data_IF_692134607002
#
_entry.id   IF_692134607002
#
_cell.length_a   1.000
_cell.length_b   1.000
_cell.length_c   1.000
_cell.angle_alpha   90.00
_cell.angle_beta   90.00
_cell.angle_gamma   90.00
#
_symmetry.space_group_name_H-M   'P 1'
#
loop_
_entity.id
_entity.type
_entity.pdbx_description
1 polymer ?
#
# COMPACT_ATOMS: atom_id res chain seq x y z
N UNK A 1 19.75 0.27 42.95
CA UNK A 1 20.09 0.40 41.62
C UNK A 1 20.49 1.37 41.10
N UNK A 2 22.14 1.82 40.87
CA UNK A 2 22.51 2.60 40.22
C UNK A 2 21.90 3.67 38.74
N UNK A 3 21.71 4.88 38.88
CA UNK A 3 21.36 5.74 37.54
C UNK A 3 21.18 5.30 36.53
N UNK A 4 22.98 4.36 36.33
CA UNK A 4 22.89 3.63 35.15
C UNK A 4 22.25 2.30 34.93
N UNK A 5 21.86 1.80 36.14
CA UNK A 5 20.96 0.63 35.82
C UNK A 5 19.98 0.55 35.01
N UNK A 6 19.06 1.65 35.93
CA UNK A 6 18.02 2.33 35.60
C UNK A 6 17.93 2.35 34.09
N UNK A 7 18.88 3.37 33.48
CA UNK A 7 18.65 3.79 32.58
C UNK A 7 18.73 1.95 31.23
N UNK A 8 20.08 1.84 31.51
CA UNK A 8 19.76 0.09 30.38
C UNK A 8 18.77 -0.33 30.74
N UNK A 9 17.92 -0.99 31.93
CA UNK A 9 16.67 -1.31 32.46
C UNK A 9 15.81 -0.71 31.19
N UNK A 10 15.34 0.35 31.47
CA UNK A 10 14.40 1.16 30.52
C UNK A 10 14.40 0.57 29.43
N UNK A 11 15.71 1.14 28.37
CA UNK A 11 15.99 1.14 27.16
C UNK A 11 15.59 -0.54 26.61
N UNK A 12 16.25 -1.32 27.96
CA UNK A 12 15.53 -2.97 27.25
C UNK A 12 14.48 -2.81 26.77
N UNK A 13 13.05 -2.51 27.92
CA UNK A 13 11.81 -2.22 27.93
C UNK A 13 11.82 -1.61 26.95
N UNK A 14 11.87 -0.50 26.34
CA UNK A 14 11.26 -0.37 25.24
C UNK A 14 11.96 -0.82 24.23
N UNK A 15 12.92 -1.74 23.98
CA UNK A 15 13.30 -2.06 22.71
C UNK A 15 12.61 -3.46 22.71
N UNK A 16 11.84 -4.52 24.07
CA UNK A 16 11.19 -5.19 24.16
C UNK A 16 9.75 -4.90 23.29
N UNK A 17 8.95 -3.38 23.54
CA UNK A 17 7.89 -3.22 23.36
C UNK A 17 8.44 -2.77 21.73
N UNK A 18 9.22 -2.58 20.82
CA UNK A 18 9.74 -2.52 19.93
C UNK A 18 9.44 -4.41 19.14
N UNK A 19 9.80 -4.76 19.63
CA UNK A 19 9.73 -6.19 19.08
C UNK A 19 8.10 -6.86 18.83
N UNK A 20 6.94 -5.99 19.13
CA UNK A 20 5.53 -6.05 18.32
C UNK A 20 5.40 -6.20 16.57
N UNK A 21 5.78 -6.82 16.28
CA UNK A 21 5.67 -6.95 14.60
C UNK A 21 4.51 -6.02 14.19
N UNK A 22 4.97 -4.95 13.77
CA UNK A 22 3.50 -3.91 13.27
C UNK A 22 2.84 -4.75 12.08
N UNK A 23 1.97 -4.42 12.15
CA UNK A 23 0.78 -5.18 11.62
C UNK A 23 0.99 -4.88 9.89
N UNK A 24 1.10 -6.05 9.01
CA UNK A 24 2.09 -5.43 7.50
C UNK A 24 0.68 -5.05 6.84
N UNK A 25 0.58 -4.42 6.20
CA UNK A 25 -0.67 -3.96 5.29
C UNK A 25 -0.33 -3.34 4.06
N UNK A 26 -0.94 -4.35 2.83
CA UNK A 26 -0.75 -4.08 1.57
C UNK A 26 -1.58 -2.78 1.58
N UNK A 27 -1.45 -1.52 0.80
CA UNK A 27 -1.41 0.01 0.31
C UNK A 27 -1.20 -0.22 -1.11
N UNK A 28 -2.54 0.39 -1.89
CA UNK A 28 -2.45 1.17 -2.62
C UNK A 28 -1.23 2.08 -3.71
N UNK A 29 -0.03 1.50 -3.85
CA UNK A 29 1.07 2.57 -4.07
C UNK A 29 0.97 4.00 -4.04
N UNK A 30 -0.07 4.25 -5.26
CA UNK A 30 -0.46 6.15 -5.08
C UNK A 30 -0.66 6.68 -4.38
N UNK A 31 -1.57 6.14 -3.13
CA UNK A 31 -2.16 6.41 -1.95
C UNK A 31 -0.77 6.94 -0.90
N UNK A 32 0.44 6.13 -1.19
CA UNK A 32 1.71 6.65 -0.33
C UNK A 32 2.74 7.29 -1.17
N UNK A 33 1.82 8.00 -2.37
CA UNK A 33 2.78 8.97 -3.51
C UNK A 33 3.64 8.63 -4.52
N UNK A 34 3.33 7.12 -4.67
CA UNK A 34 4.22 6.66 -6.13
C UNK A 34 3.29 7.01 -7.55
N UNK A 35 4.08 7.62 -8.35
CA UNK A 35 3.69 7.87 -9.27
C UNK A 35 3.31 6.09 -10.18
N UNK A 36 1.91 6.45 -10.28
CA UNK A 36 1.36 4.59 -10.27
C UNK A 36 0.25 4.21 -10.94
N UNK A 37 -0.33 5.73 -10.97
CA UNK A 37 -1.72 5.92 -11.66
C UNK A 37 -1.91 5.98 -13.04
N UNK A 38 -2.76 5.73 -13.72
CA UNK A 38 -2.74 5.59 -14.99
C UNK A 38 -1.91 6.79 -16.05
N UNK A 39 -2.48 8.30 -15.60
CA UNK A 39 -1.99 9.28 -16.13
C UNK A 39 -0.85 9.91 -15.42
N UNK A 40 0.04 8.72 -14.65
CA UNK A 40 1.27 9.10 -14.22
C UNK A 40 1.48 9.68 -13.12
N UNK A 41 0.27 9.95 -12.08
CA UNK A 41 0.43 11.02 -11.07
C UNK A 41 0.48 10.12 -10.28
N UNK A 42 0.13 10.31 -8.68
CA UNK A 42 0.00 10.00 -7.28
C UNK A 42 -1.28 10.42 -6.78
N UNK A 43 -1.79 9.32 -5.79
CA UNK A 43 -3.11 10.06 -5.17
C UNK A 43 -2.66 10.32 -3.62
N UNK A 44 -1.57 11.00 -3.55
CA UNK A 44 -1.06 10.41 -1.75
C UNK A 44 -1.87 10.94 -0.37
N UNK A 45 -2.88 10.36 0.45
CA UNK A 45 -3.43 10.59 1.28
C UNK A 45 -2.39 10.54 2.99
N UNK A 46 -2.17 11.71 3.19
CA UNK A 46 -2.07 11.79 4.56
C UNK A 46 -2.30 10.80 5.90
N UNK A 47 -3.74 10.76 5.60
CA UNK A 47 -4.33 9.69 6.30
C UNK A 47 -3.29 8.30 6.62
N UNK A 48 -3.18 7.84 5.38
CA UNK A 48 -3.29 6.50 4.92
C UNK A 48 -1.06 6.47 5.29
N UNK A 49 -0.86 7.45 4.88
CA UNK A 49 0.70 7.73 5.78
C UNK A 49 1.14 7.72 6.91
N UNK A 50 0.32 8.04 8.05
CA UNK A 50 0.35 7.70 9.13
C UNK A 50 0.16 7.07 9.50
N UNK A 51 -0.74 6.04 8.94
CA UNK A 51 -0.52 4.27 9.24
C UNK A 51 0.70 3.67 9.97
N UNK A 52 1.74 4.15 8.92
CA UNK A 52 3.45 3.22 9.22
C UNK A 52 3.36 3.89 10.73
N UNK A 53 2.85 4.66 11.23
CA UNK A 53 3.39 4.98 12.84
C UNK A 53 3.10 3.48 13.61
N UNK A 54 1.72 2.79 13.51
CA UNK A 54 1.55 1.62 14.13
C UNK A 54 1.49 0.26 13.04
N UNK A 55 1.51 0.41 11.83
CA UNK A 55 1.45 -0.51 10.72
C UNK A 55 2.60 -0.50 9.74
N UNK A 56 3.07 -2.02 9.39
CA UNK A 56 4.28 -2.05 8.29
C UNK A 56 3.26 -1.79 6.93
N UNK A 57 3.48 -0.40 5.96
CA UNK A 57 2.58 -0.13 4.77
C UNK A 57 3.53 -0.75 3.82
N UNK A 58 2.85 -1.53 3.15
CA UNK A 58 3.56 -1.97 1.75
C UNK A 58 3.30 -1.68 0.55
N UNK A 59 4.14 -1.03 -0.32
CA UNK A 59 3.12 -0.64 -1.28
C UNK A 59 2.89 -1.08 -2.23
N UNK A 60 1.89 -1.47 -3.26
CA UNK A 60 1.26 -2.28 -4.45
C UNK A 60 0.53 -1.54 -5.40
N UNK A 61 0.94 -1.86 -6.23
CA UNK A 61 0.07 -1.25 -8.04
C UNK A 61 -0.31 -2.55 -8.37
N UNK A 62 -1.53 -3.10 -8.76
CA UNK A 62 -1.87 -4.32 -9.04
C UNK A 62 -1.55 -4.11 -10.67
N UNK A 63 -1.79 -2.96 -11.34
CA UNK A 63 -1.90 -2.91 -12.49
C UNK A 63 -0.21 -2.93 -13.31
N UNK A 64 0.55 -1.96 -12.63
CA UNK A 64 1.97 -2.59 -12.87
C UNK A 64 1.94 -3.50 -12.54
N UNK A 65 2.11 -4.36 -11.40
CA UNK A 65 2.58 -5.57 -11.03
C UNK A 65 1.93 -6.79 -11.93
N UNK A 66 1.00 -6.38 -12.65
CA UNK A 66 0.66 -7.06 -13.62
C UNK A 66 1.21 -6.46 -15.41
N UNK A 67 2.04 -5.63 -15.33
CA UNK A 67 2.89 -5.46 -16.33
C UNK A 67 1.95 -4.62 -17.24
N UNK A 68 1.04 -3.11 -16.87
CA UNK A 68 0.90 -2.14 -17.47
C UNK A 68 1.71 -1.19 -17.40
N UNK A 69 1.90 0.06 -18.14
CA UNK A 69 3.18 0.86 -17.97
C UNK A 69 2.35 1.96 -17.06
N UNK A 70 3.42 2.51 -16.99
CA UNK A 70 2.76 4.06 -16.47
C UNK A 70 3.91 5.05 -17.24
N UNK A 71 2.81 5.91 -17.94
CA UNK A 71 1.58 5.73 -18.43
C UNK A 71 0.93 5.09 -18.59
N UNK A 72 -0.65 4.86 -18.83
CA UNK A 72 -1.08 4.04 -19.66
C UNK A 72 -2.79 4.32 -19.31
N UNK A 73 -3.47 4.25 -20.33
CA UNK A 73 -4.99 4.80 -20.83
C UNK A 73 -5.90 4.05 -19.74
N UNK A 74 -7.01 4.62 -18.96
CA UNK A 74 -7.04 4.62 -17.96
C UNK A 74 -8.35 3.50 -18.73
N UNK A 75 -9.02 2.60 -17.86
CA UNK A 75 -9.72 1.65 -17.60
C UNK A 75 -10.66 0.91 -17.17
N UNK A 76 -11.86 0.50 -17.71
CA UNK A 76 -13.10 0.27 -16.75
C UNK A 76 -13.79 -0.99 -17.21
N UNK A 77 -14.74 -2.30 -15.71
CA UNK A 77 -15.05 -2.63 -15.77
C UNK A 77 -16.08 -2.38 -16.61
N UNK A 78 -16.66 -3.30 -17.75
CA UNK A 78 -17.99 -2.98 -18.82
C UNK A 78 -18.92 -3.26 -18.18
N UNK A 79 -19.19 -4.57 -17.34
CA UNK A 79 -20.32 -4.74 -16.50
C UNK A 79 -20.17 -5.38 -14.95
N UNK A 80 -20.51 -5.02 -13.78
CA UNK A 80 -20.42 -6.13 -12.80
C UNK A 80 -19.17 -5.95 -12.16
N UNK A 81 -18.08 -6.61 -11.22
CA UNK A 81 -17.20 -6.29 -10.64
C UNK A 81 -15.95 -7.28 -11.35
N UNK A 82 -15.07 -7.22 -10.04
CA UNK A 82 -13.51 -8.17 -10.58
C UNK A 82 -13.86 -9.89 -10.46
N UNK A 83 -14.96 -10.11 -10.13
CA UNK A 83 -15.17 -11.62 -10.40
C UNK A 83 -15.46 -11.94 -11.44
N UNK A 84 -16.55 -11.23 -11.71
CA UNK A 84 -17.21 -11.37 -13.16
C UNK A 84 -16.44 -11.62 -14.36
N UNK A 85 -15.48 -10.61 -14.40
CA UNK A 85 -13.83 -10.62 -15.07
C UNK A 85 -13.06 -11.96 -15.28
N UNK A 86 -13.00 -12.28 -14.13
CA UNK A 86 -12.46 -13.95 -13.70
C UNK A 86 -13.01 -14.76 -13.90
N UNK A 87 -14.41 -14.88 -14.40
CA UNK A 87 -15.47 -15.69 -14.88
C UNK A 87 -15.52 -15.55 -16.12
N UNK A 88 -14.98 -14.54 -16.54
CA UNK A 88 -15.30 -14.55 -18.26
C UNK A 88 -16.28 -13.47 -18.49
N UNK A 89 -17.41 -13.52 -17.93
CA UNK A 89 -18.40 -12.47 -17.88
C UNK A 89 -18.73 -11.57 -18.26
N UNK A 90 -17.34 -10.48 -17.82
CA UNK A 90 -17.29 -9.22 -17.95
C UNK A 90 -15.83 -9.20 -18.53
N UNK A 91 -15.75 -7.77 -19.28
CA UNK A 91 -14.01 -7.57 -19.42
C UNK A 91 -13.50 -6.10 -18.84
N UNK A 92 -12.70 -6.14 -18.71
CA UNK A 92 -11.80 -4.91 -18.66
C UNK A 92 -11.31 -4.29 -20.21
N UNK A 93 -11.90 -2.75 -20.25
CA UNK A 93 -11.83 -2.04 -21.24
C UNK A 93 -11.32 -0.98 -20.94
N UNK A 94 -10.31 -0.58 -22.12
CA UNK A 94 -9.46 0.79 -21.72
C UNK A 94 -9.83 1.85 -22.63
N UNK A 95 -9.86 3.32 -22.48
CA UNK A 95 -10.16 4.22 -23.38
C UNK A 95 -9.86 4.21 -24.74
N UNK A 96 -8.78 2.89 -25.48
CA UNK A 96 -8.52 2.60 -26.73
C UNK A 96 -9.61 1.59 -27.38
N UNK A 97 -9.93 1.16 -26.58
CA UNK A 97 -10.88 0.41 -27.46
C UNK A 97 -10.33 -1.96 -26.57
#
# INVERSE_FOLDING_TARGET
MTRAERKAHNAAMQRAEDKHVKEVVLVSACLLGLPTRHDGADRRREEVVRMSARCLLVPFCPEQAGGLPTPRDAAEITTGDGRDVLDGSARVVSMAG
#
